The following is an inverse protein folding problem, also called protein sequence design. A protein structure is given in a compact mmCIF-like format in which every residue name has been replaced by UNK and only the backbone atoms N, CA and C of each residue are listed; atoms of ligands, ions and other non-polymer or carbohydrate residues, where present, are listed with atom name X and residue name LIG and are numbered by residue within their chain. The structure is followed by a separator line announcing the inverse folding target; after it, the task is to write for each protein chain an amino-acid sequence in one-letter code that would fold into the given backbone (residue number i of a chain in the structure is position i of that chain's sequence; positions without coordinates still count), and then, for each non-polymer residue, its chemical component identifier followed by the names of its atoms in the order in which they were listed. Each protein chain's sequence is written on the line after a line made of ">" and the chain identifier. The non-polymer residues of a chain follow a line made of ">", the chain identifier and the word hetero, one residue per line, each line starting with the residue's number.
data_IF_712041806123
#
_entry.id   IF_712041806123
#
_cell.length_a   1.000
_cell.length_b   1.000
_cell.length_c   1.000
_cell.angle_alpha   90.00
_cell.angle_beta   90.00
_cell.angle_gamma   90.00
#
_symmetry.space_group_name_H-M   'P 1'
#
loop_
_entity.id
_entity.type
_entity.pdbx_description
1 polymer ?
#
# COMPACT_ATOMS: atom_id res chain seq x y z
N UNK A 1 10.28 -1.24 -5.88
CA UNK A 1 10.21 -2.64 -5.70
C UNK A 1 9.36 -3.21 -4.27
N UNK A 2 8.50 -3.92 -4.03
CA UNK A 2 7.93 -4.35 -3.09
C UNK A 2 7.86 -5.32 -2.86
N UNK A 3 8.98 -6.31 -1.72
CA UNK A 3 9.14 -7.30 -1.18
C UNK A 3 7.96 -7.82 -0.47
N UNK A 4 6.87 -8.55 -0.70
CA UNK A 4 5.69 -9.20 0.11
C UNK A 4 5.82 -10.57 0.61
N UNK A 5 4.40 -11.02 0.69
CA UNK A 5 4.04 -12.63 1.16
C UNK A 5 3.19 -12.47 2.43
N UNK A 6 3.62 -13.94 2.85
CA UNK A 6 3.03 -13.82 4.24
C UNK A 6 3.60 -12.63 5.68
N UNK A 7 4.82 -13.62 5.54
CA UNK A 7 5.83 -12.50 6.37
C UNK A 7 7.11 -12.87 5.98
N UNK A 8 7.76 -11.83 5.17
CA UNK A 8 9.45 -12.08 4.17
C UNK A 8 9.98 -12.08 5.56
N UNK A 9 9.99 -11.57 6.40
CA UNK A 9 10.87 -11.96 7.19
C UNK A 9 11.50 -13.36 7.80
N UNK A 10 10.74 -14.22 7.29
CA UNK A 10 10.90 -15.45 7.94
C UNK A 10 11.38 -16.48 6.52
N UNK A 11 11.94 -15.81 5.23
CA UNK A 11 12.81 -16.15 4.39
C UNK A 11 13.96 -16.56 4.96
N UNK A 12 15.19 -17.66 5.11
CA UNK A 12 16.47 -17.23 5.54
C UNK A 12 17.27 -16.65 4.74
N UNK A 13 17.17 -15.95 3.25
CA UNK A 13 18.12 -15.40 2.35
C UNK A 13 17.29 -14.07 2.34
N UNK A 14 16.70 -13.43 3.28
CA UNK A 14 15.85 -12.39 2.78
C UNK A 14 17.00 -11.17 3.21
N UNK A 15 17.56 -11.30 3.56
CA UNK A 15 18.59 -10.14 4.00
C UNK A 15 19.86 -10.10 2.49
N UNK A 16 19.85 -11.12 2.07
CA UNK A 16 20.97 -11.22 1.02
C UNK A 16 19.76 -11.12 -0.42
N UNK A 17 18.70 -11.01 -0.62
CA UNK A 17 18.08 -10.90 -1.48
C UNK A 17 17.53 -9.19 -1.92
N UNK A 18 17.58 -8.90 -0.22
CA UNK A 18 17.54 -7.11 -0.22
C UNK A 18 18.92 -6.34 -0.55
N UNK A 19 19.66 -7.01 0.15
CA UNK A 19 21.11 -6.75 -0.55
C UNK A 19 21.71 -6.41 -1.74
N UNK A 20 21.22 -7.56 -2.79
CA UNK A 20 20.97 -7.61 -4.33
C UNK A 20 20.62 -6.64 -4.68
N UNK A 21 19.63 -6.15 -3.94
CA UNK A 21 18.75 -5.35 -4.98
C UNK A 21 19.12 -4.05 -4.27
N UNK A 22 19.77 -3.55 -3.31
CA UNK A 22 20.23 -2.23 -2.76
C UNK A 22 21.87 -1.90 -3.79
N UNK A 23 22.57 -2.75 -3.85
CA UNK A 23 23.19 -2.86 -4.84
C UNK A 23 23.27 -2.68 -6.02
N UNK A 24 21.96 -3.05 -6.81
CA UNK A 24 21.56 -2.62 -8.25
C UNK A 24 20.85 -1.44 -8.13
N UNK A 25 21.09 -0.13 -6.66
CA UNK A 25 20.03 1.52 -6.51
C UNK A 25 18.46 0.84 -6.57
N UNK A 26 17.90 -0.07 -6.75
CA UNK A 26 16.33 -0.63 -6.64
C UNK A 26 16.06 0.08 -5.21
N UNK A 27 14.81 0.59 -5.47
CA UNK A 27 13.99 0.98 -4.38
C UNK A 27 13.29 -0.29 -3.88
N UNK A 28 13.61 -0.64 -2.44
CA UNK A 28 12.87 -1.40 -1.84
C UNK A 28 12.09 -1.34 -0.76
N UNK A 29 10.47 -1.86 -0.75
CA UNK A 29 9.56 -1.33 0.40
C UNK A 29 9.66 -2.69 0.83
N UNK A 30 10.23 -3.18 2.02
CA UNK A 30 10.19 -4.65 2.96
C UNK A 30 8.64 -4.71 3.43
N UNK A 31 7.82 -5.36 3.00
CA UNK A 31 6.38 -5.10 4.01
C UNK A 31 6.78 -6.31 4.57
N UNK A 32 6.58 -6.30 6.55
CA UNK A 32 6.34 -6.78 7.46
C UNK A 32 4.81 -6.55 8.12
N UNK A 33 4.43 -8.07 8.83
CA UNK A 33 3.86 -7.51 9.93
C UNK A 33 4.07 -6.85 11.05
N UNK A 34 5.33 -6.68 11.14
CA UNK A 34 6.26 -6.15 12.20
C UNK A 34 6.69 -7.06 13.49
N UNK A 35 6.12 -8.02 13.49
CA UNK A 35 6.46 -9.32 14.87
C UNK A 35 8.08 -9.49 14.82
N UNK A 36 8.44 -9.76 13.60
CA UNK A 36 9.76 -10.43 13.60
C UNK A 36 10.59 -9.49 13.29
N UNK A 37 10.67 -7.94 12.93
CA UNK A 37 10.97 -6.93 12.82
C UNK A 37 12.14 -6.68 13.22
N UNK A 38 12.00 -6.58 14.90
CA UNK A 38 12.95 -6.20 16.07
C UNK A 38 13.89 -7.19 16.01
N UNK A 39 13.88 -8.62 16.05
CA UNK A 39 14.61 -9.79 15.76
C UNK A 39 15.21 -10.37 14.96
N UNK A 40 15.19 -9.22 13.71
CA UNK A 40 15.75 -9.48 12.40
C UNK A 40 16.46 -8.63 12.49
N UNK A 41 16.30 -7.29 12.71
CA UNK A 41 16.79 -6.04 12.44
C UNK A 41 18.28 -5.91 12.04
N UNK A 42 19.14 -6.47 13.12
CA UNK A 42 20.60 -6.66 12.68
C UNK A 42 20.84 -7.00 11.45
N UNK A 43 20.19 -8.20 10.70
CA UNK A 43 20.79 -8.81 9.23
C UNK A 43 20.63 -7.32 7.74
N UNK A 44 20.09 -6.21 8.69
CA UNK A 44 20.39 -5.27 7.91
C UNK A 44 20.86 -3.87 8.01
N UNK A 45 21.46 -3.23 7.48
CA UNK A 45 22.15 -2.03 7.40
C UNK A 45 21.17 -0.73 6.39
N UNK A 46 20.94 0.41 7.40
CA UNK A 46 20.16 1.60 7.02
C UNK A 46 20.79 2.04 5.44
N UNK A 47 19.98 2.11 4.65
CA UNK A 47 19.96 2.18 3.61
C UNK A 47 19.08 3.52 2.95
N UNK A 48 19.18 4.33 2.07
CA UNK A 48 18.28 5.21 1.17
C UNK A 48 17.32 4.69 0.20
N UNK A 49 17.70 3.44 -0.14
CA UNK A 49 16.97 2.33 -0.69
C UNK A 49 16.32 1.04 -0.32
N UNK A 50 16.46 1.44 1.18
CA UNK A 50 15.61 0.17 1.92
C UNK A 50 14.54 0.75 2.59
N UNK A 51 12.98 0.87 2.53
CA UNK A 51 12.15 1.27 3.35
C UNK A 51 11.70 -0.15 4.22
N UNK A 52 11.30 -0.05 5.55
CA UNK A 52 10.24 -1.26 5.86
C UNK A 52 9.15 -0.74 5.88
N UNK A 53 7.87 -0.87 5.54
CA UNK A 53 7.06 -0.92 5.33
C UNK A 53 6.19 -1.74 6.20
N UNK A 54 5.79 -1.13 7.67
CA UNK A 54 4.93 -1.84 8.49
C UNK A 54 3.64 -1.59 8.52
N UNK A 55 2.82 -3.30 7.90
CA UNK A 55 1.56 -3.09 8.60
C UNK A 55 1.14 -2.82 9.63
N UNK A 56 -0.13 -1.73 9.61
CA UNK A 56 -0.63 -1.38 10.75
C UNK A 56 -2.22 -0.54 10.53
N UNK A 57 -3.28 -0.72 11.09
CA UNK A 57 -4.52 -1.19 10.24
C UNK A 57 -5.55 0.33 11.13
N UNK A 58 -5.13 0.66 12.22
CA UNK A 58 -5.89 1.27 13.46
C UNK A 58 -4.71 1.04 14.87
N UNK A 59 -5.36 1.62 15.74
CA UNK A 59 -5.05 2.28 17.24
C UNK A 59 -5.14 0.44 17.33
N UNK A 60 -4.75 0.28 19.04
CA UNK A 60 -4.46 -1.24 19.34
C UNK A 60 -5.64 -1.97 18.98
N UNK A 61 -6.78 -1.78 19.49
CA UNK A 61 -8.40 -2.24 19.94
C UNK A 61 -8.17 -2.89 18.18
N UNK A 62 -8.86 -2.19 17.29
CA UNK A 62 -8.89 -2.22 15.88
C UNK A 62 -7.99 -2.87 15.09
N UNK A 63 -6.31 -2.82 14.91
CA UNK A 63 -5.43 -3.36 14.45
C UNK A 63 -5.20 -5.20 14.69
N UNK A 64 -5.15 -5.45 16.11
CA UNK A 64 -5.44 -6.66 16.95
C UNK A 64 -6.80 -7.08 16.71
N UNK A 65 -7.78 -6.56 16.58
CA UNK A 65 -9.07 -7.45 16.10
C UNK A 65 -8.78 -7.58 14.47
N UNK A 66 -8.55 -6.43 13.96
CA UNK A 66 -8.46 -6.59 11.88
C UNK A 66 -6.78 -8.49 12.12
N UNK A 67 -6.43 -8.31 12.71
CA UNK A 67 -5.07 -9.09 12.48
C UNK A 67 -5.22 -10.26 13.46
N UNK A 68 -6.80 -10.75 13.82
CA UNK A 68 -6.98 -11.60 14.98
C UNK A 68 -5.63 -12.30 15.59
N UNK A 69 -5.44 -11.14 16.36
CA UNK A 69 -4.68 -11.45 17.61
C UNK A 69 -3.72 -10.22 18.39
N UNK A 70 -3.79 -10.57 19.32
CA UNK A 70 -3.72 -9.56 19.98
C UNK A 70 -2.36 -9.19 20.66
N UNK A 71 -2.18 -7.60 21.18
CA UNK A 71 -0.30 -7.69 21.33
C UNK A 71 -0.05 -7.36 19.86
N UNK A 72 -0.22 -7.49 18.64
CA UNK A 72 0.16 -7.36 17.67
C UNK A 72 0.69 -5.93 17.30
N UNK A 73 -0.07 -4.87 17.78
CA UNK A 73 -0.23 -3.43 17.48
C UNK A 73 1.24 -2.92 18.01
N UNK A 74 1.18 -3.44 19.60
CA UNK A 74 2.14 -2.99 20.27
C UNK A 74 3.47 -3.51 20.07
N UNK A 75 3.74 -4.65 19.61
CA UNK A 75 4.97 -5.49 19.09
C UNK A 75 5.33 -4.65 17.56
N UNK A 76 4.59 -4.69 16.99
CA UNK A 76 4.74 -3.63 15.75
C UNK A 76 5.26 -2.21 16.09
N UNK A 77 4.65 -1.45 17.05
CA UNK A 77 4.98 -0.15 17.41
C UNK A 77 6.42 0.24 18.06
N UNK A 78 6.72 -1.28 18.52
CA UNK A 78 7.76 -1.15 19.69
C UNK A 78 9.04 -1.70 18.34
N UNK A 79 9.37 -2.18 16.68
CA UNK A 79 9.88 -2.47 15.55
C UNK A 79 9.97 -1.60 15.24
N UNK A 80 8.52 -0.63 14.96
CA UNK A 80 8.95 0.74 14.28
C UNK A 80 10.00 1.78 14.71
N UNK A 81 9.62 1.87 16.34
CA UNK A 81 10.55 2.72 16.98
C UNK A 81 12.14 2.12 17.18
N UNK A 82 12.24 1.03 17.16
CA UNK A 82 13.44 -0.07 17.01
C UNK A 82 14.49 0.33 15.72
N UNK A 83 13.44 -0.04 14.71
CA UNK A 83 13.97 0.21 13.63
C UNK A 83 14.05 2.18 13.30
N UNK A 84 13.31 2.90 13.47
CA UNK A 84 13.65 4.66 13.23
C UNK A 84 14.58 4.59 14.36
N UNK A 85 14.88 4.20 15.46
CA UNK A 85 15.85 4.72 16.27
C UNK A 85 17.24 4.02 15.40
N UNK A 86 17.68 3.40 14.92
CA UNK A 86 18.55 2.79 14.42
C UNK A 86 18.60 3.09 13.44
N UNK A 87 18.36 4.44 12.21
CA UNK A 87 17.98 5.15 11.60
C UNK A 87 17.32 4.82 10.03
N UNK A 88 16.77 3.27 10.25
CA UNK A 88 16.46 2.94 8.77
C UNK A 88 14.97 3.65 8.59
N UNK A 89 14.58 3.78 7.34
CA UNK A 89 13.26 4.41 7.19
C UNK A 89 12.24 3.57 6.99
N UNK A 90 11.01 4.18 7.88
CA UNK A 90 10.32 3.36 7.88
C UNK A 90 8.93 3.85 7.32
N UNK A 91 7.95 3.33 6.94
CA UNK A 91 6.32 3.47 6.32
C UNK A 91 5.14 2.83 7.25
N UNK A 92 4.26 3.44 6.88
CA UNK A 92 3.05 2.38 7.71
C UNK A 92 2.20 2.08 6.47
N UNK A 93 1.38 0.50 6.37
CA UNK A 93 1.07 0.15 5.36
C UNK A 93 -0.53 0.17 5.85
N UNK A 94 -1.92 0.91 5.96
CA UNK A 94 -3.07 0.81 6.16
C UNK A 94 -4.08 0.47 5.54
N UNK A 95 -4.60 -0.71 5.84
CA UNK A 95 -6.18 -0.67 4.72
C UNK A 95 -7.31 -0.79 5.56
N UNK A 96 -8.00 0.00 4.84
CA UNK A 96 -9.32 0.71 5.31
C UNK A 96 -10.71 -0.29 4.98
N UNK A 97 -10.80 -0.66 5.56
CA UNK A 97 -12.23 -1.61 5.36
C UNK A 97 -13.74 -1.05 5.30
N UNK A 98 -14.36 -1.43 5.15
CA UNK A 98 -15.51 -0.98 4.92
C UNK A 98 -16.41 -1.04 6.35
N UNK A 99 -17.24 0.02 6.98
CA UNK A 99 -17.58 -0.14 8.34
C UNK A 99 -16.31 0.66 9.35
N UNK A 100 -15.11 0.93 9.17
CA UNK A 100 -14.53 1.83 10.58
C UNK A 100 -14.83 2.72 10.06
N UNK A 101 -14.69 2.89 11.37
CA UNK A 101 -14.98 4.59 12.14
C UNK A 101 -13.78 5.76 11.56
N UNK A 102 -14.35 6.39 10.68
CA UNK A 102 -13.46 7.49 9.92
C UNK A 102 -12.43 8.40 11.33
N UNK A 103 -13.04 8.83 12.39
CA UNK A 103 -12.64 9.60 13.60
C UNK A 103 -11.66 8.68 13.91
N UNK A 104 -11.96 7.24 14.35
CA UNK A 104 -10.45 6.18 14.74
C UNK A 104 -9.40 6.45 13.96
N UNK A 105 -9.60 6.29 12.66
CA UNK A 105 -8.46 6.26 11.76
C UNK A 105 -7.75 7.94 11.46
N UNK A 106 -8.53 8.27 11.88
CA UNK A 106 -7.82 9.87 11.94
C UNK A 106 -7.07 10.14 13.18
N UNK A 107 -7.42 10.08 14.02
CA UNK A 107 -6.61 9.90 15.87
C UNK A 107 -5.48 8.76 15.63
N UNK A 108 -6.01 7.55 14.49
CA UNK A 108 -4.37 6.45 14.08
C UNK A 108 -3.60 7.59 13.26
N UNK A 109 -3.56 8.10 12.32
CA UNK A 109 -3.28 8.68 11.77
C UNK A 109 -2.28 9.81 12.45
N UNK A 110 -3.13 10.30 13.54
CA UNK A 110 -2.19 11.68 14.18
C UNK A 110 -1.24 10.60 15.61
N UNK A 111 -1.43 9.66 15.56
CA UNK A 111 -0.26 8.88 16.36
C UNK A 111 0.22 8.48 15.21
N UNK A 112 0.46 7.92 14.08
CA UNK A 112 1.45 7.35 13.45
C UNK A 112 2.44 8.61 12.85
N UNK A 113 1.86 9.61 12.90
CA UNK A 113 2.83 11.07 12.77
C UNK A 113 3.64 11.20 13.64
N UNK A 114 2.90 11.23 14.78
CA UNK A 114 3.91 11.66 15.87
C UNK A 114 5.29 10.22 16.11
N UNK A 115 4.99 8.43 15.61
CA UNK A 115 5.79 7.96 15.43
C UNK A 115 7.22 8.12 15.03
N UNK A 116 7.48 8.66 14.20
CA UNK A 116 8.30 9.58 13.49
C UNK A 116 8.59 8.48 11.96
N UNK A 117 7.87 8.44 11.99
CA UNK A 117 7.70 7.42 10.33
C UNK A 117 7.93 8.46 8.92
N UNK A 118 8.69 7.54 7.82
CA UNK A 118 8.75 8.56 6.85
C UNK A 118 7.15 8.50 6.21
N UNK A 119 6.35 8.08 5.91
CA UNK A 119 5.61 8.56 5.54
C UNK A 119 4.21 7.24 5.80
N UNK A 120 3.13 7.04 5.33
CA UNK A 120 2.02 6.35 5.86
C UNK A 120 1.97 6.38 3.82
N UNK A 121 1.51 4.69 4.22
CA UNK A 121 0.04 4.62 2.56
C UNK A 121 -0.95 3.73 3.75
N UNK A 122 -1.91 4.53 2.70
CA UNK A 122 -3.61 4.07 2.79
C UNK A 122 -3.98 3.62 1.37
N UNK A 123 -4.68 2.45 2.03
CA UNK A 123 -5.86 1.53 0.45
C UNK A 123 -7.47 1.67 1.22
N UNK A 124 -7.93 1.31 0.05
CA UNK A 124 -9.12 0.45 0.85
C UNK A 124 -8.67 -0.96 0.76
N UNK A 125 -9.28 -2.18 1.71
CA UNK A 125 -9.27 -3.49 1.24
C UNK A 125 -10.24 -3.91 0.13
N UNK A 126 -9.42 -4.81 -0.13
CA UNK A 126 -9.99 -5.31 -1.38
C UNK A 126 -10.95 -6.88 -0.89
N UNK A 127 -12.74 -6.40 -1.15
CA UNK A 127 -13.50 -7.66 -1.34
C UNK A 127 -13.01 -9.18 -1.98
N UNK A 128 -12.75 -9.74 -1.37
CA UNK A 128 -12.51 -10.91 -2.57
C UNK A 128 -13.69 -12.06 -2.11
N UNK A 129 -13.73 -12.73 -2.89
CA UNK A 129 -15.09 -13.46 -3.23
C UNK A 129 -15.47 -14.73 -2.28
N UNK A 130 -14.56 -15.14 -1.44
CA UNK A 130 -14.60 -15.69 0.27
C UNK A 130 -14.43 -15.01 1.41
N UNK A 131 -14.95 -12.99 0.94
CA UNK A 131 -15.69 -12.57 1.97
C UNK A 131 -17.39 -12.69 2.44
N UNK A 132 -17.57 -13.07 3.60
CA UNK A 132 -19.36 -13.79 3.55
C UNK A 132 -20.22 -12.23 3.68
N UNK A 133 -19.85 -11.22 3.19
CA UNK A 133 -20.90 -9.96 3.00
C UNK A 133 -20.86 -9.27 1.65
N UNK A 134 -21.83 -9.82 0.58
CA UNK A 134 -21.71 -9.55 -0.71
C UNK A 134 -23.31 -8.87 -1.29
N UNK A 135 -23.31 -7.72 -0.31
CA UNK A 135 -24.64 -6.71 -1.41
C UNK A 135 -23.74 -5.38 -1.78
N UNK A 136 -23.82 -5.78 -3.50
CA UNK A 136 -22.76 -5.33 -4.26
C UNK A 136 -23.01 -3.77 -5.42
N UNK A 137 -24.03 -3.29 -5.13
CA UNK A 137 -24.34 -1.91 -5.65
C UNK A 137 -24.12 -0.69 -5.21
N UNK A 138 -23.02 -0.50 -4.17
CA UNK A 138 -23.03 0.40 -3.13
C UNK A 138 -21.35 0.63 -2.99
N UNK A 139 -20.60 -0.19 -3.23
CA UNK A 139 -19.20 -0.82 -2.76
C UNK A 139 -18.05 0.50 -2.70
N UNK A 140 -18.13 1.34 -4.16
CA UNK A 140 -16.67 2.11 -4.32
C UNK A 140 -17.44 3.42 -4.10
N UNK A 141 -18.79 3.91 -3.96
CA UNK A 141 -19.04 4.96 -3.52
C UNK A 141 -19.34 4.68 -2.00
N UNK A 142 -19.63 4.06 -1.34
CA UNK A 142 -19.40 4.17 0.68
C UNK A 142 -17.96 4.18 0.60
N UNK A 143 -17.01 3.53 0.02
CA UNK A 143 -15.73 3.34 0.02
C UNK A 143 -15.01 5.22 0.11
N UNK A 144 -15.48 6.05 -1.48
CA UNK A 144 -15.25 7.19 -1.36
C UNK A 144 -15.67 8.12 -0.36
N UNK A 145 -17.62 7.76 0.15
CA UNK A 145 -17.44 8.71 1.39
C UNK A 145 -16.69 8.59 2.33
N UNK A 146 -16.66 7.29 2.90
CA UNK A 146 -15.41 6.89 3.72
C UNK A 146 -13.81 8.05 3.58
N UNK A 147 -13.83 7.71 2.36
CA UNK A 147 -12.44 8.14 2.18
C UNK A 147 -12.14 9.65 2.02
N UNK A 148 -13.48 10.04 2.19
CA UNK A 148 -13.90 11.65 2.45
C UNK A 148 -13.82 12.19 3.78
N UNK A 149 -14.45 11.41 4.42
CA UNK A 149 -14.54 11.90 6.04
C UNK A 149 -13.14 11.66 6.32
N UNK A 150 -12.44 10.15 6.25
CA UNK A 150 -11.00 10.12 6.76
C UNK A 150 -9.81 11.28 6.54
N UNK A 151 -9.76 11.51 4.98
CA UNK A 151 -9.21 12.56 4.47
C UNK A 151 -9.42 13.87 4.51
N UNK A 152 -11.04 14.34 5.00
CA UNK A 152 -11.33 16.02 4.94
C UNK A 152 -10.12 16.59 6.30
N UNK A 153 -9.55 17.87 5.63
CA UNK A 153 -8.93 18.53 6.26
C UNK A 153 -7.59 18.28 6.15
N UNK A 154 -6.65 17.72 5.22
CA UNK A 154 -5.58 16.40 5.75
C UNK A 154 -4.68 17.88 5.45
N UNK A 155 -4.66 18.74 4.65
CA UNK A 155 -3.53 19.50 4.32
C UNK A 155 -3.62 20.61 5.63
N UNK A 156 -3.97 20.66 6.89
CA UNK A 156 -3.91 21.15 8.01
C UNK A 156 -2.89 20.25 8.91
N UNK A 157 -3.01 18.99 8.43
CA UNK A 157 -2.94 18.32 9.54
C UNK A 157 -1.01 17.42 9.98
N UNK A 158 -0.51 17.65 9.08
CA UNK A 158 0.76 17.44 8.88
C UNK A 158 1.07 16.20 8.64
N UNK A 159 0.24 15.36 7.96
CA UNK A 159 -0.05 13.97 7.71
C UNK A 159 0.34 13.79 6.97
N UNK A 160 1.81 12.81 6.40
CA UNK A 160 2.41 12.66 5.27
C UNK A 160 2.73 11.33 4.31
N UNK A 161 1.59 11.45 3.97
CA UNK A 161 1.15 9.84 2.95
C UNK A 161 2.23 9.67 1.59
N UNK A 162 2.78 8.64 1.87
CA UNK A 162 3.31 8.29 0.79
C UNK A 162 2.15 7.72 -0.62
N UNK A 163 1.84 8.66 -1.13
CA UNK A 163 0.98 8.47 -2.18
C UNK A 163 0.95 9.88 -3.18
N UNK A 164 0.67 9.42 -4.33
CA UNK A 164 0.28 10.94 -5.34
C UNK A 164 -0.49 11.42 -4.56
N UNK A 165 -0.97 12.81 -4.85
CA UNK A 165 -1.54 13.84 -4.17
C UNK A 165 -3.59 13.34 -5.54
N UNK A 166 -3.11 13.01 -6.52
CA UNK A 166 -3.84 12.62 -7.44
C UNK A 166 -4.70 11.04 -7.05
N UNK A 167 -3.97 10.37 -6.54
CA UNK A 167 -4.56 9.15 -5.88
C UNK A 167 -5.51 9.23 -5.13
N UNK A 168 -4.61 9.82 -4.02
CA UNK A 168 -5.84 10.81 -2.64
C UNK A 168 -6.97 11.51 -3.18
N UNK A 169 -6.81 12.21 -4.12
CA UNK A 169 -8.60 12.83 -4.95
C UNK A 169 -8.79 11.34 -5.27
N UNK A 170 -8.42 10.92 -5.94
CA UNK A 170 -9.08 9.36 -6.89
C UNK A 170 -10.07 8.46 -5.35
N UNK A 171 -9.39 8.49 -4.43
CA UNK A 171 -10.11 7.80 -3.31
C UNK A 171 -10.90 8.61 -2.74
N UNK A 172 -10.92 9.85 -2.54
CA UNK A 172 -11.94 10.82 -2.06
C UNK A 172 -13.17 11.49 -3.69
N UNK A 173 -13.31 10.53 -4.93
CA UNK A 173 -14.03 10.56 -5.38
C UNK A 173 -14.33 12.00 -6.37
N UNK A 174 -13.08 12.79 -6.19
CA UNK A 174 -12.50 14.08 -6.85
C UNK A 174 -12.31 13.48 -8.28
N UNK A 175 -11.13 12.74 -8.50
CA UNK A 175 -10.95 11.82 -9.75
C UNK A 175 -11.61 10.38 -10.13
N UNK A 176 -11.30 10.31 -11.24
CA UNK A 176 -12.01 8.86 -12.13
C UNK A 176 -10.74 8.68 -12.50
N UNK A 177 -10.36 7.33 -12.11
CA UNK A 177 -9.28 6.77 -13.15
C UNK A 177 -9.78 4.90 -13.37
N UNK A 178 -9.29 4.65 -14.96
CA UNK A 178 -9.14 3.45 -14.61
C UNK A 178 -7.70 2.51 -14.33
N UNK A 179 -7.82 1.16 -13.58
CA UNK A 179 -7.03 0.84 -13.46
C UNK A 179 -5.93 0.35 -14.53
N UNK A 180 -4.39 0.19 -13.60
CA UNK A 180 -3.53 0.44 -14.69
C UNK A 180 -2.91 -1.61 -14.37
N UNK A 181 -3.35 -2.47 -14.35
CA UNK A 181 -3.02 -3.68 -14.00
C UNK A 181 -1.70 -4.33 -14.31
N UNK A 182 -0.82 -3.93 -15.43
CA UNK A 182 0.07 -4.55 -15.89
C UNK A 182 1.39 -3.41 -14.79
N UNK A 183 1.03 -2.09 -13.85
CA UNK A 183 1.57 -1.23 -13.33
C UNK A 183 2.23 -1.87 -12.18
N UNK A 184 2.33 -2.74 -11.42
CA UNK A 184 2.71 -3.60 -10.24
C UNK A 184 2.65 -5.02 -10.73
N UNK A 185 3.60 -5.50 -11.81
CA UNK A 185 3.48 -7.00 -11.87
C UNK A 185 3.84 -7.86 -11.11
N UNK A 186 3.20 -9.22 -10.38
CA UNK A 186 3.71 -10.00 -9.19
C UNK A 186 4.55 -10.67 -9.64
N UNK A 187 5.82 -11.62 -8.73
CA UNK A 187 6.28 -12.57 -9.23
C UNK A 187 6.50 -13.25 -7.95
N UNK A 188 6.17 -14.90 -7.43
CA UNK A 188 6.58 -15.20 -6.24
C UNK A 188 7.16 -16.89 -6.93
N UNK A 189 7.44 -17.32 -5.97
CA UNK A 189 7.70 -18.77 -6.31
C UNK A 189 7.31 -19.71 -7.47
N UNK A 190 6.03 -19.34 -7.63
CA UNK A 190 5.16 -19.96 -8.82
C UNK A 190 5.02 -19.52 -10.71
N UNK A 191 5.94 -18.45 -10.12
CA UNK A 191 6.22 -17.69 -11.70
C UNK A 191 5.55 -15.86 -11.57
N UNK A 192 5.18 -15.39 -13.02
CA UNK A 192 4.39 -14.00 -12.78
C UNK A 192 3.26 -14.41 -12.84
N UNK A 193 2.84 -13.60 -11.88
CA UNK A 193 1.06 -14.02 -11.55
C UNK A 193 0.32 -13.56 -12.31
N UNK A 194 0.02 -13.83 -13.22
CA UNK A 194 -1.98 -12.80 -13.90
C UNK A 194 -3.03 -12.82 -12.85
N UNK A 195 -3.83 -11.73 -13.79
CA UNK A 195 -3.29 -10.92 -14.23
C UNK A 195 -2.54 -9.62 -12.95
N UNK A 196 -2.60 -9.95 -12.22
CA UNK A 196 -2.81 -9.26 -11.12
C UNK A 196 -2.34 -9.99 -9.60
N UNK A 197 -1.98 -9.82 -8.24
CA UNK A 197 -1.79 -10.35 -7.56
C UNK A 197 -2.81 -10.42 -6.96
N UNK A 198 -4.24 -10.10 -7.19
CA UNK A 198 -5.79 -10.26 -6.41
C UNK A 198 -6.18 -11.00 -6.81
N UNK A 199 -6.21 -11.25 -8.37
CA UNK A 199 -7.18 -11.82 -8.98
C UNK A 199 -6.58 -13.65 -8.96
N UNK A 200 -5.23 -13.52 -9.42
CA UNK A 200 -4.44 -15.10 -9.54
C UNK A 200 -5.04 -15.73 -10.86
N UNK A 201 -5.36 -16.16 -11.62
CA UNK A 201 -6.39 -16.44 -13.05
C UNK A 201 -4.89 -17.24 -13.31
N UNK A 202 -3.57 -17.39 -13.04
CA UNK A 202 -2.73 -18.42 -13.35
C UNK A 202 -1.03 -17.46 -13.43
N UNK A 203 -0.20 -17.91 -13.89
CA UNK A 203 1.05 -18.14 -13.90
C UNK A 203 1.99 -17.57 -15.15
N UNK A 204 3.20 -17.07 -15.77
CA UNK A 204 3.71 -17.37 -16.55
C UNK A 204 5.23 -17.16 -16.29
N UNK A 205 5.94 -18.13 -16.80
CA UNK A 205 7.05 -18.35 -17.09
C UNK A 205 8.12 -17.48 -17.07
N UNK A 206 7.89 -16.10 -18.22
CA UNK A 206 8.67 -15.22 -18.15
C UNK A 206 8.13 -13.97 -18.23
N UNK A 207 8.76 -12.78 -17.56
CA UNK A 207 7.79 -11.22 -18.09
C UNK A 207 7.31 -11.54 -19.18
N UNK A 208 8.04 -11.59 -20.34
CA UNK A 208 7.68 -11.04 -21.27
C UNK A 208 6.34 -12.37 -21.85
N UNK A 209 6.56 -13.44 -21.60
CA UNK A 209 4.71 -14.01 -21.71
C UNK A 209 3.89 -13.62 -20.56
N UNK A 210 4.21 -12.96 -19.22
CA UNK A 210 3.24 -12.10 -18.42
C UNK A 210 2.70 -11.08 -19.57
N UNK A 211 3.38 -9.97 -19.82
CA UNK A 211 3.09 -8.46 -21.05
C UNK A 211 2.05 -9.19 -22.12
N UNK A 212 2.95 -10.22 -23.16
CA UNK A 212 2.30 -10.46 -24.51
C UNK A 212 0.96 -11.51 -24.04
N UNK A 213 1.37 -12.54 -23.38
CA UNK A 213 -0.06 -13.37 -22.72
C UNK A 213 -1.10 -13.27 -22.40
N UNK A 214 -1.42 -11.72 -21.32
CA UNK A 214 -2.23 -11.48 -20.85
C UNK A 214 -3.12 -10.42 -21.54
N UNK A 215 -4.46 -10.60 -21.75
CA UNK A 215 -5.28 -9.87 -22.45
C UNK A 215 -5.63 -8.36 -21.67
N UNK A 216 -4.90 -7.91 -21.12
CA UNK A 216 -5.02 -6.44 -20.17
C UNK A 216 -6.50 -5.85 -20.87
N UNK A 217 -6.84 -5.63 -21.76
CA UNK A 217 -8.26 -4.99 -22.01
C UNK A 217 -9.63 -5.68 -21.32
N UNK A 218 -8.76 -6.90 -20.71
CA UNK A 218 -10.49 -7.63 -19.89
C UNK A 218 -10.30 -7.56 -18.57
N UNK A 219 -9.38 -6.30 -17.92
CA UNK A 219 -9.26 -5.93 -16.54
C UNK A 219 -9.46 -4.24 -16.25
N UNK A 220 -9.59 -4.10 -15.02
CA UNK A 220 -9.91 -2.78 -14.47
C UNK A 220 -11.74 -2.47 -14.85
N UNK A 221 -12.21 -1.52 -13.69
CA UNK A 221 -13.31 -0.89 -13.91
C UNK A 221 -13.73 -0.69 -15.46
N UNK A 222 -13.06 0.14 -16.09
CA UNK A 222 -13.89 0.38 -17.02
C UNK A 222 -14.24 -0.93 -18.36
N UNK A 223 -12.88 -2.12 -17.85
CA UNK A 223 -13.34 -3.42 -18.79
C UNK A 223 -14.78 -3.92 -18.88
N UNK A 224 -15.92 -3.80 -17.60
CA UNK A 224 -16.55 -5.05 -17.02
C UNK A 224 -16.26 -5.78 -16.33
N UNK A 225 -15.03 -6.34 -16.27
CA UNK A 225 -14.90 -7.37 -15.03
C UNK A 225 -15.65 -7.08 -14.00
N UNK A 226 -16.01 -8.14 -13.39
CA UNK A 226 -16.66 -7.94 -11.72
C UNK A 226 -16.10 -7.76 -10.64
N UNK A 227 -14.91 -8.54 -10.62
CA UNK A 227 -13.69 -8.37 -9.44
C UNK A 227 -12.62 -6.65 -9.66
N UNK A 228 -13.22 -6.36 -10.88
CA UNK A 228 -12.48 -5.25 -10.57
C UNK A 228 -13.07 -3.91 -10.81
N UNK A 229 -14.63 -3.85 -11.24
CA UNK A 229 -15.42 -2.86 -11.18
C UNK A 229 -15.45 -1.85 -10.04
N UNK A 230 -15.45 -2.38 -8.27
CA UNK A 230 -15.57 -1.91 -7.57
C UNK A 230 -13.76 -1.46 -7.03
N UNK A 231 -13.07 -1.84 -7.37
CA UNK A 231 -11.28 -1.65 -6.86
C UNK A 231 -11.19 -0.04 -7.01
N UNK A 232 -10.28 -0.16 -6.00
CA UNK A 232 -9.81 1.11 -5.36
C UNK A 232 -7.99 1.17 -5.21
N UNK A 233 -7.64 -0.38 -5.11
CA UNK A 233 -6.57 -0.70 -4.16
C UNK A 233 -5.43 0.06 -5.24
N UNK A 234 -4.16 0.61 -4.58
CA UNK A 234 -3.37 1.81 -4.39
C UNK A 234 -2.44 0.98 -5.68
N UNK A 235 -1.67 -0.58 -6.10
CA UNK A 235 -1.12 -0.94 -6.64
C UNK A 235 -1.33 -1.05 -7.98
N UNK A 236 -2.94 -0.66 -8.35
CA UNK A 236 -3.61 -1.04 -9.74
C UNK A 236 -3.81 0.60 -9.91
N UNK A 237 -4.29 1.54 -9.24
CA UNK A 237 -4.38 2.95 -9.02
C UNK A 237 -3.31 3.59 -8.88
N UNK A 238 -2.39 3.47 -8.34
CA UNK A 238 -1.33 4.46 -8.16
C UNK A 238 -0.14 4.67 -9.55
N UNK A 239 -0.20 3.82 -10.07
CA UNK A 239 0.30 3.97 -11.30
C UNK A 239 -0.77 4.71 -12.48
N UNK A 240 -1.63 4.83 -12.67
CA UNK A 240 -2.90 5.75 -13.47
C UNK A 240 -2.53 7.06 -13.07
N UNK A 241 -2.81 7.17 -11.65
CA UNK A 241 -2.46 8.63 -10.99
C UNK A 241 -1.33 9.30 -11.58
N UNK A 242 -0.16 8.23 -10.78
CA UNK A 242 1.20 8.86 -11.33
C UNK A 242 1.51 9.24 -12.75
N UNK A 243 0.65 8.75 -13.43
CA UNK A 243 0.70 8.89 -14.55
C UNK A 243 -0.51 10.43 -14.96
N UNK A 244 -1.00 10.69 -14.41
CA UNK A 244 -1.96 11.74 -14.56
C UNK A 244 -0.90 12.90 -13.80
N UNK A 245 -0.52 12.71 -12.78
CA UNK A 245 0.26 13.47 -11.80
C UNK A 245 1.44 14.00 -12.36
N UNK A 246 2.05 13.42 -13.94
CA UNK A 246 2.89 13.70 -15.10
C UNK A 246 2.51 14.39 -16.06
N UNK A 247 1.09 14.19 -16.70
CA UNK A 247 0.56 14.67 -18.31
C UNK A 247 0.62 15.80 -18.09
N UNK A 248 1.03 16.57 -17.08
CA UNK A 248 1.27 18.41 -17.51
C UNK A 248 2.09 19.34 -16.28
N UNK A 249 2.60 20.27 -17.09
CA UNK A 249 3.63 21.09 -16.12
C UNK A 249 2.14 21.67 -14.96
N UNK A 250 1.14 21.67 -14.99
CA UNK A 250 -0.10 22.15 -13.91
C UNK A 250 0.15 20.82 -12.53
N UNK A 251 -0.09 19.65 -13.31
CA UNK A 251 -0.26 18.58 -12.34
C UNK A 251 1.21 18.32 -11.88
N UNK A 252 2.39 18.50 -12.50
CA UNK A 252 3.74 18.13 -12.06
C UNK A 252 4.32 19.05 -10.52
N UNK A 253 4.12 20.12 -11.07
CA UNK A 253 3.57 21.53 -10.17
C UNK A 253 3.29 21.16 -9.05
N UNK A 254 1.73 20.73 -8.81
CA UNK A 254 0.96 20.22 -7.98
C UNK A 254 1.73 18.97 -6.62
N UNK A 255 2.21 17.94 -7.57
CA UNK A 255 2.82 16.91 -7.17
C UNK A 255 4.10 17.19 -6.43
N UNK A 256 5.26 18.21 -7.06
CA UNK A 256 5.93 18.27 -6.81
C UNK A 256 5.64 19.44 -5.16
N UNK A 257 4.81 20.52 -5.32
CA UNK A 257 4.34 21.35 -4.07
C UNK A 257 4.00 20.22 -2.27
N UNK A 258 3.72 18.51 -3.28
CA UNK A 258 2.89 18.29 -2.33
C UNK A 258 4.32 17.03 -1.31
N UNK A 259 5.62 16.86 -1.97
CA UNK A 259 6.40 16.75 -1.21
C UNK A 259 6.94 17.72 -0.39
N UNK A 260 6.79 19.12 -0.17
CA UNK A 260 7.19 20.23 0.86
C UNK A 260 6.93 19.99 1.94
N UNK A 261 7.17 20.07 3.17
CA UNK A 261 6.47 20.12 4.52
C UNK A 261 6.03 20.77 4.28
N UNK A 262 4.54 20.42 4.66
CA UNK A 262 3.55 21.76 5.17
C UNK A 262 4.13 22.42 6.77
N UNK A 263 4.22 23.73 5.72
CA UNK A 263 5.22 24.55 6.95
C UNK A 263 4.52 24.92 8.02
#
# INVERSE_FOLDING_TARGET
>A
MTIAGGEPLIHPEIAEIVSGMIARKKFVYLCTNGILLEKYIDRFSPSPYLTFSVHLDGLRETHDRLVCREGVFETAVRAIRTATGRGFRVTTNTTVFEGEDPVEIRKFFDYVKDLGVNGMMISPGYSYDWAPDQEHFLKKDRTRNLFRMILADRAGKGWNFNHSPFYLDFLEGERDYDCTPWGSPNYSVLGWQRPCYLLNEGYASSFKELMEGTDWSQYGPSSGHPKCRDCMVHCGFEPSAVGDATSSIRNTIRSLSSLLPAG
#
